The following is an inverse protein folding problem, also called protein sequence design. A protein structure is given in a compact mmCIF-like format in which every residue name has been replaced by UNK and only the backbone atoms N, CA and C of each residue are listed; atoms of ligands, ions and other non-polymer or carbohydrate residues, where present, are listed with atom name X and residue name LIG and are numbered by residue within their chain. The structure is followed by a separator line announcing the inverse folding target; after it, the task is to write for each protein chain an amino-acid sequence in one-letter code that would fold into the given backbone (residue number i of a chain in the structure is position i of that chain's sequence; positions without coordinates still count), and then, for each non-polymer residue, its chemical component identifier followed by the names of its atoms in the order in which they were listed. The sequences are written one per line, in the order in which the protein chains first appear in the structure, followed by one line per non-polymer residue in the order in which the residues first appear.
data_IF_506189266843
#
_entry.id   IF_506189266843
#
_cell.length_a   1.000
_cell.length_b   1.000
_cell.length_c   1.000
_cell.angle_alpha   90.00
_cell.angle_beta   90.00
_cell.angle_gamma   90.00
#
_symmetry.space_group_name_H-M   'P 1'
#
loop_
_entity.id
_entity.type
_entity.pdbx_description
1 polymer ?
#
# COMPACT_ATOMS: atom_id res chain seq x y z
N UNK A 1 46.11 3.42 20.82
CA UNK A 1 44.78 3.39 21.06
C UNK A 1 44.57 2.94 19.59
N UNK A 2 43.62 2.28 19.28
CA UNK A 2 43.07 1.88 17.61
C UNK A 2 42.39 2.50 16.61
N UNK A 3 42.58 3.95 15.64
CA UNK A 3 41.97 4.52 15.00
C UNK A 3 40.45 3.76 14.87
N UNK A 4 39.89 4.95 15.97
CA UNK A 4 38.07 4.91 14.85
C UNK A 4 38.42 4.48 13.30
N UNK A 5 37.71 2.88 13.15
CA UNK A 5 37.09 2.89 11.60
C UNK A 5 36.02 4.11 11.30
N UNK A 6 35.90 4.52 9.99
CA UNK A 6 34.88 5.51 9.87
C UNK A 6 34.52 5.18 9.14
N UNK A 7 33.42 3.91 9.58
CA UNK A 7 32.91 3.82 8.40
C UNK A 7 31.82 4.36 7.84
N UNK A 8 31.93 4.63 5.98
CA UNK A 8 30.99 5.90 5.72
C UNK A 8 29.55 5.57 5.69
N UNK A 9 28.77 6.58 6.15
CA UNK A 9 27.41 6.24 6.09
C UNK A 9 27.09 6.56 4.79
N UNK A 10 25.53 6.10 4.46
CA UNK A 10 25.09 6.04 3.10
C UNK A 10 24.65 7.71 3.19
N UNK A 11 24.80 8.44 1.59
CA UNK A 11 23.97 9.26 1.58
C UNK A 11 22.48 9.42 1.24
N UNK A 12 21.71 10.70 1.92
CA UNK A 12 20.34 10.53 1.89
C UNK A 12 20.05 10.26 0.55
N UNK A 13 20.05 10.76 -0.55
CA UNK A 13 19.85 9.87 -1.86
C UNK A 13 19.89 9.20 -1.97
N UNK A 14 20.93 7.80 -2.11
CA UNK A 14 21.39 6.71 -2.03
C UNK A 14 20.77 5.99 -0.62
N UNK A 15 20.17 6.61 0.14
CA UNK A 15 19.28 5.35 0.87
C UNK A 15 17.92 5.89 0.25
N UNK A 16 17.23 6.29 -0.11
CA UNK A 16 16.11 6.80 -0.70
C UNK A 16 16.09 5.89 -2.18
N UNK A 17 17.09 6.13 -3.21
CA UNK A 17 17.16 4.87 -4.25
C UNK A 17 17.06 3.70 -3.69
N UNK A 18 18.12 2.90 -2.88
CA UNK A 18 17.60 1.47 -2.15
C UNK A 18 16.41 1.51 -1.54
N UNK A 19 16.38 2.28 -0.77
CA UNK A 19 14.78 2.06 -0.03
C UNK A 19 13.10 2.07 -1.55
N UNK A 20 13.61 2.76 -2.62
CA UNK A 20 12.87 2.34 -3.48
C UNK A 20 12.46 1.38 -4.17
N UNK A 21 13.89 0.94 -4.90
CA UNK A 21 14.49 -0.15 -5.50
C UNK A 21 14.20 -0.15 -6.67
N UNK A 22 13.40 -1.07 -7.71
CA UNK A 22 13.55 -1.02 -9.17
C UNK A 22 12.42 0.34 -9.34
N UNK A 23 11.69 1.00 -8.42
CA UNK A 23 10.89 1.90 -9.21
C UNK A 23 11.41 3.45 -8.51
N UNK A 24 12.82 3.55 -8.43
CA UNK A 24 13.37 4.82 -7.47
C UNK A 24 13.13 5.80 -8.24
N UNK A 25 13.38 5.85 -9.75
CA UNK A 25 13.10 6.84 -10.63
C UNK A 25 11.32 7.74 -10.46
N UNK A 26 10.46 7.10 -10.02
CA UNK A 26 9.35 7.27 -10.02
C UNK A 26 9.29 7.90 -8.66
N UNK A 27 9.41 6.88 -8.09
CA UNK A 27 9.10 7.75 -6.81
C UNK A 27 10.09 8.95 -6.00
N UNK A 28 11.39 8.70 -6.20
CA UNK A 28 12.00 10.03 -6.14
C UNK A 28 11.56 11.45 -6.74
N UNK A 29 11.26 11.90 -7.62
CA UNK A 29 9.96 12.57 -8.52
C UNK A 29 9.21 13.45 -7.44
N UNK A 30 7.99 11.76 -7.10
CA UNK A 30 7.21 11.96 -6.22
C UNK A 30 7.37 12.69 -4.62
N UNK A 31 8.99 12.07 -4.22
CA UNK A 31 9.34 12.38 -3.24
C UNK A 31 9.71 13.79 -3.31
N UNK A 32 10.20 14.12 -3.95
CA UNK A 32 10.71 15.75 -4.74
C UNK A 32 9.00 17.11 -4.30
N UNK A 33 8.46 16.48 -5.13
CA UNK A 33 6.91 16.95 -5.05
C UNK A 33 6.37 17.20 -3.74
N UNK A 34 6.61 15.90 -2.92
CA UNK A 34 6.02 15.74 -1.60
C UNK A 34 6.59 17.01 -0.88
N UNK A 35 8.00 16.97 -0.79
CA UNK A 35 9.25 18.13 -0.37
C UNK A 35 8.74 19.34 -0.63
N UNK A 36 8.27 19.89 -1.56
CA UNK A 36 8.05 21.04 -2.06
C UNK A 36 6.56 21.36 -1.64
N UNK A 37 5.87 20.61 -0.66
CA UNK A 37 4.43 21.15 -0.29
C UNK A 37 3.38 20.15 -0.72
N UNK A 38 3.24 19.82 -1.91
CA UNK A 38 2.29 18.82 -2.53
C UNK A 38 2.25 17.17 -1.82
N UNK A 39 1.19 17.51 -0.87
CA UNK A 39 0.69 16.83 0.09
C UNK A 39 0.17 15.07 -0.74
N UNK A 40 -0.74 15.89 -1.66
CA UNK A 40 -1.50 14.48 -2.19
C UNK A 40 -1.53 14.92 -3.39
N UNK A 41 -0.58 13.83 -4.07
CA UNK A 41 -0.07 13.70 -5.45
C UNK A 41 -0.72 12.25 -5.68
N UNK A 42 -1.51 11.88 -6.96
CA UNK A 42 -2.25 11.02 -6.92
C UNK A 42 -1.30 10.26 -8.10
N UNK A 43 -1.83 9.03 -7.45
CA UNK A 43 -1.45 7.10 -8.05
C UNK A 43 -2.44 6.60 -8.50
N UNK A 44 -2.06 6.62 -9.90
CA UNK A 44 -2.92 6.00 -10.91
C UNK A 44 -2.82 3.94 -10.66
N UNK A 45 -1.59 3.88 -10.06
CA UNK A 45 -1.74 1.97 -9.71
C UNK A 45 -2.63 2.15 -8.07
N UNK A 46 -2.71 3.04 -7.49
CA UNK A 46 -3.10 2.35 -5.85
C UNK A 46 -4.92 3.02 -6.15
N UNK A 47 -5.18 3.95 -6.97
CA UNK A 47 -6.82 4.05 -7.77
C UNK A 47 -7.42 2.60 -8.26
N UNK A 48 -6.32 2.16 -9.06
CA UNK A 48 -6.83 0.61 -9.80
C UNK A 48 -6.82 -0.51 -9.16
N UNK A 49 -5.82 -0.91 -8.06
CA UNK A 49 -5.51 -1.87 -7.53
C UNK A 49 -6.12 -1.80 -6.44
N UNK A 50 -6.09 -0.78 -5.39
CA UNK A 50 -6.62 -0.68 -4.41
C UNK A 50 -5.93 -1.40 -3.35
N UNK A 51 -6.44 -1.69 -2.16
CA UNK A 51 -5.24 -2.41 -0.99
C UNK A 51 -4.51 -3.60 -1.95
N UNK A 52 -4.60 -3.76 -2.53
CA UNK A 52 -3.39 -4.91 -3.28
C UNK A 52 -2.32 -4.12 -3.81
N UNK A 53 -2.33 -2.58 -4.27
CA UNK A 53 -1.04 -2.09 -4.20
C UNK A 53 -0.50 -1.34 -3.17
N UNK A 54 -1.11 -1.57 -1.94
CA UNK A 54 -0.41 -1.72 -0.50
C UNK A 54 0.22 -2.70 0.22
N UNK A 55 -0.57 -3.67 -0.19
CA UNK A 55 0.38 -4.94 -0.36
C UNK A 55 2.01 -4.83 -0.71
N UNK A 56 1.40 -4.68 -2.25
CA UNK A 56 2.83 -4.62 -2.93
C UNK A 56 3.77 -3.65 -2.33
N UNK A 57 3.62 -2.69 -1.62
CA UNK A 57 4.52 -1.93 -1.42
C UNK A 57 4.90 -1.86 -0.18
N UNK A 58 4.24 -2.89 0.52
CA UNK A 58 4.69 -3.42 2.23
C UNK A 58 3.79 -2.43 3.10
N UNK A 59 2.82 -1.73 2.36
CA UNK A 59 1.87 -0.57 3.94
C UNK A 59 0.42 -1.65 4.30
N UNK A 60 1.10 -2.61 5.08
CA UNK A 60 0.40 -3.51 5.82
C UNK A 60 -0.80 -3.34 6.64
N UNK A 61 -0.15 -2.15 7.17
CA UNK A 61 -1.69 -1.83 8.22
C UNK A 61 -2.29 -0.97 7.62
N UNK A 62 -2.40 -0.34 6.66
CA UNK A 62 -3.18 0.80 5.84
C UNK A 62 -3.60 0.15 5.09
N UNK A 63 -3.28 -1.48 4.38
CA UNK A 63 -4.18 -2.81 3.68
C UNK A 63 -5.28 -2.98 4.43
N UNK A 64 -4.40 -3.55 5.81
CA UNK A 64 -5.35 -3.89 6.64
C UNK A 64 -6.79 -2.86 6.94
N UNK A 65 -6.55 -1.39 7.12
CA UNK A 65 -7.18 -0.45 7.41
C UNK A 65 -8.36 -0.74 6.35
N UNK A 66 -7.83 -0.20 5.10
CA UNK A 66 -9.03 0.08 4.11
C UNK A 66 -9.54 -1.50 3.80
N UNK A 67 -8.69 -2.81 3.60
CA UNK A 67 -9.95 -3.89 3.83
C UNK A 67 -11.12 -3.67 4.93
N UNK A 68 -10.72 -3.44 6.07
CA UNK A 68 -11.31 -3.54 7.09
C UNK A 68 -12.79 -2.25 6.90
N UNK A 69 -12.34 -1.10 6.41
CA UNK A 69 -13.01 -0.26 5.82
C UNK A 69 -14.11 -0.76 4.94
N UNK A 70 -14.05 -1.33 4.06
CA UNK A 70 -14.74 -2.23 2.91
C UNK A 70 -15.63 -3.50 3.34
N UNK A 71 -15.46 -3.75 4.05
CA UNK A 71 -16.09 -4.78 5.22
C UNK A 71 -16.67 -4.24 5.49
N UNK A 72 -16.72 -3.04 6.19
CA UNK A 72 -17.63 -3.00 7.43
C UNK A 72 -18.42 -2.15 7.08
N UNK A 73 -18.35 -1.54 5.46
CA UNK A 73 -19.13 -0.38 4.47
C UNK A 73 -20.32 -2.14 3.58
N UNK A 74 -19.82 -3.11 3.46
CA UNK A 74 -20.48 -4.59 3.19
C UNK A 74 -21.65 -5.02 4.21
N UNK A 75 -21.15 -4.71 5.20
CA UNK A 75 -21.71 -4.71 6.22
C UNK A 75 -22.99 -4.10 6.53
N UNK A 76 -23.17 -2.64 6.44
CA UNK A 76 -23.78 -1.58 6.69
C UNK A 76 -25.09 -1.38 4.92
N UNK A 77 -24.39 -2.01 3.99
CA UNK A 77 -25.27 -1.83 3.17
C UNK A 77 -25.98 -3.17 3.21
N UNK A 78 -26.13 -4.45 3.98
CA UNK A 78 -26.76 -5.59 3.58
C UNK A 78 -28.08 -4.53 5.28
N UNK A 79 -27.39 -3.97 6.23
CA UNK A 79 -27.91 -4.21 7.27
C UNK A 79 -28.94 -2.83 7.11
N UNK A 80 -28.85 -1.55 6.80
CA UNK A 80 -29.23 -0.29 6.83
C UNK A 80 -29.58 -0.08 4.92
N UNK A 81 -28.92 0.10 4.33
CA UNK A 81 -28.97 0.54 2.94
C UNK A 81 -30.22 -0.12 1.91
N UNK A 82 -30.14 -1.59 2.14
CA UNK A 82 -31.50 -2.19 1.85
C UNK A 82 -32.61 -1.90 2.61
N UNK A 83 -32.44 -1.11 3.64
CA UNK A 83 -33.85 -1.16 4.38
C UNK A 83 -33.87 0.31 3.99
N UNK A 84 -33.43 0.81 3.78
CA UNK A 84 -33.64 2.54 3.41
C UNK A 84 -33.91 2.52 1.89
N UNK A 85 -33.65 1.93 0.99
CA UNK A 85 -33.97 1.90 -0.50
C UNK A 85 -34.54 0.78 -0.99
N UNK A 86 -35.36 0.03 -0.44
CA UNK A 86 -35.67 -0.92 -1.43
C UNK A 86 -36.15 -1.03 -2.77
N UNK A 87 -36.23 -0.15 -3.69
CA UNK A 87 -36.37 0.07 -4.84
C UNK A 87 -34.72 -0.31 -5.63
N UNK A 88 -33.55 -0.41 -4.74
CA UNK A 88 -32.48 -0.45 -5.62
C UNK A 88 -31.14 1.12 -5.74
N UNK A 89 -31.98 1.75 -4.81
CA UNK A 89 -31.19 3.15 -4.22
C UNK A 89 -29.80 2.85 -4.17
N UNK A 90 -30.11 1.59 -2.83
CA UNK A 90 -28.99 1.16 -2.35
C UNK A 90 -27.80 1.36 -2.92
N UNK A 91 -28.24 0.29 -4.14
CA UNK A 91 -26.87 -0.45 -4.96
C UNK A 91 -25.76 1.50 -5.43
N UNK A 92 -26.64 2.69 -5.90
CA UNK A 92 -25.91 3.33 -6.46
C UNK A 92 -25.40 3.85 -5.61
N UNK A 93 -25.29 4.04 -3.74
CA UNK A 93 -25.29 4.28 -2.93
C UNK A 93 -24.08 3.82 -2.68
N UNK A 94 -23.82 2.55 -2.94
CA UNK A 94 -22.52 1.90 -2.53
C UNK A 94 -21.63 2.05 -3.86
N UNK A 95 -21.90 1.93 -4.58
CA UNK A 95 -20.95 2.81 -5.86
C UNK A 95 -20.16 3.90 -5.98
N UNK A 96 -21.26 5.05 -5.21
CA UNK A 96 -20.26 5.94 -5.05
C UNK A 96 -19.82 6.70 -4.09
N UNK A 97 -19.91 5.66 -2.94
CA UNK A 97 -19.08 5.22 -1.49
C UNK A 97 -17.67 4.31 -2.19
N UNK A 98 -17.86 4.01 -3.22
CA UNK A 98 -16.77 2.51 -3.03
C UNK A 98 -15.76 3.24 -4.48
N UNK A 99 -16.19 4.03 -5.36
CA UNK A 99 -15.70 5.21 -6.71
C UNK A 99 -14.60 6.32 -5.21
N UNK A 100 -15.67 7.10 -4.44
CA UNK A 100 -15.04 7.89 -3.70
C UNK A 100 -13.73 6.84 -2.89
N UNK A 101 -13.67 6.14 -2.37
CA UNK A 101 -12.95 5.32 -1.44
C UNK A 101 -11.74 5.09 -1.89
N UNK A 102 -12.01 4.57 -3.86
CA UNK A 102 -10.71 4.04 -4.46
C UNK A 102 -9.83 5.96 -4.96
N UNK A 103 -11.19 6.61 -5.13
CA UNK A 103 -10.32 7.75 -5.11
C UNK A 103 -9.59 7.91 -4.23
N UNK A 104 -10.03 8.41 -3.29
CA UNK A 104 -9.37 8.64 -1.68
C UNK A 104 -8.01 8.05 -1.61
N UNK A 105 -8.36 6.24 -1.85
CA UNK A 105 -6.91 5.86 -1.90
C UNK A 105 -5.70 6.31 -3.29
N UNK A 106 -6.15 6.97 -4.40
CA UNK A 106 -5.16 6.94 -5.52
C UNK A 106 -4.56 8.44 -5.11
N UNK A 107 -4.92 8.79 -3.81
CA UNK A 107 -4.78 10.65 -3.51
C UNK A 107 -3.42 10.66 -2.10
N UNK A 108 -4.10 9.46 -1.63
CA UNK A 108 -3.35 9.37 -0.36
C UNK A 108 -2.39 8.55 -0.22
N UNK A 109 -2.41 7.21 -1.14
CA UNK A 109 -1.35 6.46 -0.93
C UNK A 109 0.05 6.64 -1.57
N UNK A 110 0.26 7.77 -2.34
CA UNK A 110 2.09 8.21 -2.22
C UNK A 110 2.11 8.81 -0.80
N UNK A 111 1.06 9.81 -0.38
CA UNK A 111 1.59 10.49 0.92
C UNK A 111 2.00 9.66 2.05
N UNK A 112 1.15 8.06 2.48
CA UNK A 112 1.62 7.24 3.33
C UNK A 112 2.70 6.52 2.88
N UNK A 113 3.19 5.86 1.67
CA UNK A 113 4.20 5.51 1.44
C UNK A 113 5.31 6.24 1.30
N UNK A 114 5.95 7.75 0.98
CA UNK A 114 6.56 8.67 1.46
C UNK A 114 6.95 9.14 2.77
N UNK A 115 5.89 9.08 3.47
CA UNK A 115 5.93 8.49 5.16
C UNK A 115 6.59 7.75 5.74
N UNK A 116 6.07 6.94 4.96
CA UNK A 116 7.20 5.37 5.59
C UNK A 116 8.74 5.27 5.01
N UNK A 117 8.64 6.05 4.01
CA UNK A 117 10.03 6.05 3.26
C UNK A 117 11.02 6.85 4.36
N UNK A 118 10.21 8.36 4.63
CA UNK A 118 11.14 9.08 5.56
C UNK A 118 11.71 8.37 6.92
N UNK A 119 10.45 8.04 7.22
CA UNK A 119 10.60 7.00 8.42
C UNK A 119 11.50 6.59 8.78
N UNK A 120 11.66 5.12 7.78
CA UNK A 120 12.70 4.02 7.73
C UNK A 120 14.33 4.71 6.79
N UNK A 121 14.11 5.74 6.28
CA UNK A 121 15.55 6.34 5.89
C UNK A 121 16.24 7.50 7.23
N UNK A 122 14.93 8.01 7.82
CA UNK A 122 15.81 8.31 9.38
C UNK A 122 16.01 7.49 9.97
N UNK A 123 15.77 6.03 10.09
CA UNK A 123 16.20 5.15 11.59
C UNK A 123 17.53 4.14 10.89
N UNK A 124 18.14 4.67 9.65
CA UNK A 124 19.45 4.24 8.98
C UNK A 124 20.69 5.27 8.94
N UNK A 125 20.13 6.59 9.70
CA UNK A 125 21.25 7.14 9.91
C UNK A 125 22.27 7.24 10.36
N UNK A 126 22.26 6.09 11.71
CA UNK A 126 23.55 5.92 12.53
C UNK A 126 24.08 4.46 12.08
N UNK A 127 23.79 3.60 11.10
CA UNK A 127 24.35 2.20 10.15
C UNK A 127 25.43 2.52 9.23
N UNK A 128 26.15 1.82 9.84
CA UNK A 128 27.10 1.44 9.08
C UNK A 128 26.90 1.68 7.25
N UNK A 129 26.99 1.92 6.14
CA UNK A 129 26.33 1.56 5.11
C UNK A 129 25.72 0.33 4.45
N UNK A 130 26.78 -0.80 4.70
CA UNK A 130 26.19 -2.51 4.53
C UNK A 130 24.98 -1.71 5.12
N UNK A 131 24.98 -2.37 6.71
CA UNK A 131 23.42 -2.36 7.57
C UNK A 131 22.39 -1.80 6.89
N UNK A 132 22.75 -0.47 6.67
CA UNK A 132 21.47 0.62 6.05
C UNK A 132 21.53 0.12 5.00
N UNK A 133 21.66 -0.26 3.96
CA UNK A 133 21.20 -0.55 2.91
C UNK A 133 20.41 -2.21 2.83
N UNK A 134 20.92 -2.78 3.49
CA UNK A 134 20.11 -4.11 3.98
C UNK A 134 18.85 -4.00 4.51
N UNK A 135 18.70 -3.12 5.41
CA UNK A 135 17.32 -2.69 6.33
C UNK A 135 16.21 -1.89 5.15
N UNK A 136 17.19 -0.97 4.26
CA UNK A 136 16.60 -0.15 3.24
C UNK A 136 15.56 -1.12 1.97
N UNK A 137 16.78 -1.74 1.60
CA UNK A 137 16.19 -2.95 0.71
C UNK A 137 14.82 -3.78 1.74
N UNK A 138 14.92 -4.30 2.44
CA UNK A 138 14.09 -5.30 3.43
C UNK A 138 13.14 -4.74 3.21
N UNK A 139 12.87 -3.22 4.00
CA UNK A 139 11.38 -2.43 4.64
C UNK A 139 11.04 -1.81 3.04
N UNK A 140 11.44 -1.83 2.30
CA UNK A 140 11.42 -0.92 0.73
C UNK A 140 11.19 -1.78 -0.25
N UNK A 141 10.81 -1.02 -1.47
CA UNK A 141 10.00 -1.92 -2.48
C UNK A 141 9.41 -2.35 -2.70
N UNK A 142 9.08 -3.75 -3.17
CA UNK A 142 7.78 -4.66 -3.40
C UNK A 142 8.10 -5.83 -2.89
N UNK A 143 6.64 -5.92 -2.48
CA UNK A 143 6.36 -7.56 -2.02
C UNK A 143 5.76 -8.63 -3.01
N UNK A 144 5.73 -9.64 -3.37
CA UNK A 144 5.04 -11.03 -3.73
C UNK A 144 3.83 -11.01 -2.93
N UNK A 145 3.82 -11.26 -1.72
CA UNK A 145 3.29 -11.74 -0.31
C UNK A 145 1.74 -11.12 -0.98
N UNK A 146 1.52 -10.57 -1.81
CA UNK A 146 -0.39 -9.79 -2.26
C UNK A 146 -0.79 -10.90 -2.79
N UNK A 147 0.34 -11.50 -3.63
CA UNK A 147 -0.70 -13.01 -4.19
C UNK A 147 -0.81 -13.71 -3.66
N UNK A 148 -0.53 -14.21 -2.23
CA UNK A 148 -1.02 -15.29 -1.46
C UNK A 148 -2.74 -15.21 -1.33
N UNK A 149 -3.62 -14.03 -1.13
CA UNK A 149 -4.78 -13.86 -0.57
C UNK A 149 -5.42 -13.92 -2.34
N UNK A 150 -4.79 -13.96 -3.09
CA UNK A 150 -5.62 -13.82 -4.64
C UNK A 150 -5.46 -15.45 -4.58
N UNK A 151 -4.40 -16.31 -4.83
CA UNK A 151 -4.37 -17.76 -5.18
C UNK A 151 -5.26 -18.30 -3.66
N UNK A 152 -5.23 -18.57 -2.77
CA UNK A 152 -6.20 -18.43 -1.82
C UNK A 152 -7.68 -18.54 -2.32
N UNK A 153 -8.23 -16.97 -2.68
CA UNK A 153 -9.62 -17.08 -3.18
C UNK A 153 -9.93 -17.78 -4.25
N UNK A 154 -8.85 -17.81 -5.32
CA UNK A 154 -9.13 -18.63 -6.45
C UNK A 154 -9.19 -20.27 -6.63
N UNK A 155 -8.31 -20.74 -5.09
CA UNK A 155 -8.49 -22.03 -4.95
C UNK A 155 -9.88 -22.29 -4.34
N UNK A 156 -10.20 -21.18 -3.13
CA UNK A 156 -11.52 -21.56 -2.74
C UNK A 156 -13.10 -21.43 -3.90
N UNK A 157 -12.88 -20.88 -4.99
CA UNK A 157 -14.14 -20.93 -5.78
C UNK A 157 -13.73 -21.84 -6.79
N UNK A 158 -12.67 -22.53 -7.02
CA UNK A 158 -12.53 -23.78 -7.73
C UNK A 158 -12.85 -24.55 -7.14
N UNK A 159 -12.87 -25.24 -5.57
CA UNK A 159 -13.20 -26.42 -4.64
C UNK A 159 -14.90 -25.71 -4.73
N UNK A 160 -15.13 -24.82 -4.76
CA UNK A 160 -16.87 -24.61 -4.21
C UNK A 160 -17.08 -24.73 -5.73
N UNK A 161 -17.02 -24.52 -6.59
CA UNK A 161 -17.80 -25.00 -7.91
C UNK A 161 -17.81 -26.48 -8.16
N UNK A 162 -16.53 -26.88 -7.92
CA UNK A 162 -16.41 -28.48 -7.97
C UNK A 162 -18.05 -29.12 -6.74
N UNK A 163 -17.86 -28.71 -5.75
CA UNK A 163 -18.61 -29.27 -4.70
C UNK A 163 -20.29 -28.82 -5.19
N UNK A 164 -20.58 -27.73 -6.15
CA UNK A 164 -21.99 -27.22 -6.24
C UNK A 164 -21.93 -27.94 -8.15
N UNK A 165 -21.27 -28.84 -8.73
CA UNK A 165 -21.57 -29.41 -9.98
C UNK A 165 -21.72 -30.64 -9.63
N UNK A 166 -21.69 -31.16 -8.60
CA UNK A 166 -21.73 -32.54 -8.81
C UNK A 166 -23.48 -33.02 -7.44
N UNK A 167 -24.35 -32.06 -7.97
CA UNK A 167 -25.75 -31.94 -7.60
C UNK A 167 -26.72 -31.84 -9.14
#
# INVERSE_FOLDING_TARGET
MPAAVITPTISEYAAYENFFGKDSRYYLNRLERYQRGERYIFNGYAFLFGFFWFLYRKLYLEAIVLIGLLVVESILEELILDALFPEGGGRAVSWLFNLAVWTATGFLANMFYLRKAKRVVASVQELDAVSASERLARKGGISYWFLLPIVLVITAIIIYSRMNTEY
#
